data_IF_760267732470
#
_entry.id   IF_760267732470
#
_cell.length_a   1.000
_cell.length_b   1.000
_cell.length_c   1.000
_cell.angle_alpha   90.00
_cell.angle_beta   90.00
_cell.angle_gamma   90.00
#
_symmetry.space_group_name_H-M   'P 1'
#
loop_
_entity.id
_entity.type
_entity.pdbx_description
1 polymer ?
#
# COMPACT_ATOMS: atom_id res chain seq x y z
N UNK A 1 6.94 -19.94 -49.38
CA UNK A 1 6.10 -19.36 -48.37
C UNK A 1 7.05 -19.85 -47.17
N UNK A 2 7.00 -18.20 -46.49
CA UNK A 2 7.20 -18.53 -45.20
C UNK A 2 6.31 -17.65 -44.28
N UNK A 3 5.80 -18.74 -43.06
CA UNK A 3 4.78 -18.03 -42.14
C UNK A 3 5.35 -17.55 -41.33
N UNK A 4 5.01 -16.14 -41.34
CA UNK A 4 5.55 -15.22 -40.06
C UNK A 4 4.02 -15.44 -39.13
N UNK A 5 4.98 -15.50 -38.32
CA UNK A 5 4.20 -15.92 -36.72
C UNK A 5 4.09 -14.16 -36.28
N UNK A 6 3.32 -13.83 -36.05
CA UNK A 6 2.67 -12.44 -35.45
C UNK A 6 2.91 -12.72 -33.70
N UNK A 7 3.69 -12.57 -32.96
CA UNK A 7 3.00 -12.58 -31.18
C UNK A 7 2.88 -10.98 -31.19
N UNK A 8 1.31 -11.13 -30.81
CA UNK A 8 1.21 -9.70 -29.90
C UNK A 8 2.23 -9.72 -28.81
N UNK A 9 2.74 -8.49 -28.25
CA UNK A 9 3.27 -8.45 -27.27
C UNK A 9 2.40 -8.35 -25.92
N UNK A 10 2.65 -8.99 -24.79
CA UNK A 10 1.85 -9.15 -24.01
C UNK A 10 1.36 -8.01 -23.31
N UNK A 11 0.07 -8.49 -22.80
CA UNK A 11 -0.32 -6.78 -22.22
C UNK A 11 -0.38 -5.97 -20.64
N UNK A 12 0.66 -5.62 -20.51
CA UNK A 12 1.01 -5.70 -19.04
C UNK A 12 0.03 -4.43 -18.51
N UNK A 13 -0.52 -4.61 -16.68
CA UNK A 13 -1.21 -3.69 -16.35
C UNK A 13 -0.22 -2.89 -15.33
N UNK A 14 -0.17 -1.69 -15.40
CA UNK A 14 0.14 -0.60 -14.71
C UNK A 14 -0.18 -1.06 -13.32
N UNK A 15 0.66 -0.96 -12.36
CA UNK A 15 0.16 -0.83 -10.89
C UNK A 15 1.25 0.19 -10.19
N UNK A 16 0.68 0.70 -9.56
CA UNK A 16 1.23 2.28 -8.51
C UNK A 16 0.94 1.44 -7.42
N UNK A 17 2.31 1.41 -6.36
CA UNK A 17 2.40 0.81 -5.43
C UNK A 17 2.90 2.47 -4.87
N UNK A 18 2.37 2.76 -3.26
CA UNK A 18 2.33 3.64 -2.57
C UNK A 18 2.77 3.18 -1.38
N UNK A 19 4.19 3.79 -0.94
CA UNK A 19 5.38 3.67 0.05
C UNK A 19 4.99 4.65 0.87
N UNK A 20 4.65 4.01 2.21
CA UNK A 20 4.97 5.15 3.10
C UNK A 20 5.89 4.68 4.67
N UNK A 21 6.33 5.10 5.63
CA UNK A 21 6.93 4.67 6.84
C UNK A 21 6.61 5.78 7.63
N UNK A 22 7.46 5.43 8.96
CA UNK A 22 7.59 6.31 10.03
C UNK A 22 6.25 7.03 10.46
N UNK A 23 4.82 6.52 10.53
CA UNK A 23 3.59 7.03 10.83
C UNK A 23 3.39 7.31 11.87
N UNK A 24 4.41 6.66 13.47
CA UNK A 24 4.37 6.94 14.34
C UNK A 24 2.85 7.19 15.38
N UNK A 25 1.64 6.63 14.89
CA UNK A 25 0.17 6.83 15.34
C UNK A 25 -0.50 7.50 14.32
N UNK A 26 0.41 8.34 13.11
CA UNK A 26 -0.48 9.12 12.63
C UNK A 26 -1.10 8.41 12.13
N UNK A 27 -2.59 8.50 11.44
CA UNK A 27 -3.27 8.31 10.29
C UNK A 27 -3.77 9.51 9.59
N UNK A 28 -4.24 8.30 8.32
CA UNK A 28 -4.66 9.44 7.32
C UNK A 28 -6.24 9.51 7.33
N UNK A 29 -7.00 8.85 8.59
CA UNK A 29 -8.14 9.34 9.10
C UNK A 29 -8.41 10.75 10.03
N UNK A 30 -7.25 10.40 10.55
CA UNK A 30 -7.00 12.01 11.44
C UNK A 30 -7.07 13.24 10.65
N UNK A 31 -6.52 13.12 9.26
CA UNK A 31 -5.90 14.08 8.12
C UNK A 31 -4.67 14.52 9.03
N UNK A 32 -3.66 13.68 9.41
CA UNK A 32 -2.54 13.49 9.63
C UNK A 32 -1.73 13.90 8.20
N UNK A 33 -1.88 13.07 7.24
CA UNK A 33 -1.51 12.94 5.91
C UNK A 33 -2.82 12.34 4.87
N UNK A 34 -2.64 12.43 3.77
CA UNK A 34 -3.08 12.06 2.77
C UNK A 34 -2.79 10.84 1.75
N UNK A 35 -3.69 9.78 1.13
CA UNK A 35 -2.64 9.40 1.02
C UNK A 35 -3.29 9.26 -0.98
N UNK A 36 -2.27 9.42 -1.88
CA UNK A 36 -2.76 9.18 -2.91
C UNK A 36 -3.46 7.90 -3.50
N UNK A 37 -4.03 7.65 -4.56
CA UNK A 37 -4.46 6.84 -4.84
C UNK A 37 -3.49 5.30 -5.60
N UNK A 38 -3.77 4.64 -5.31
CA UNK A 38 -2.94 3.19 -5.87
C UNK A 38 -3.61 2.01 -5.58
N UNK A 39 -2.75 1.33 -6.41
CA UNK A 39 -2.82 -0.58 -6.29
C UNK A 39 -3.03 -0.82 -4.97
N UNK A 40 -1.28 -0.43 -4.64
CA UNK A 40 -0.64 -1.57 -3.69
C UNK A 40 -0.36 -0.56 -2.58
N UNK A 41 -0.54 -0.36 -1.22
CA UNK A 41 -0.22 0.13 0.11
C UNK A 41 0.77 -0.62 0.62
N UNK A 42 2.44 -0.12 0.70
CA UNK A 42 3.28 -0.56 1.39
C UNK A 42 3.81 0.58 2.41
N UNK A 43 3.24 0.05 4.13
CA UNK A 43 4.07 0.67 5.44
C UNK A 43 5.42 -0.17 5.46
N UNK A 44 6.70 0.42 5.33
CA UNK A 44 7.71 0.54 5.80
C UNK A 44 8.54 -0.05 7.22
N UNK A 45 7.91 0.09 8.04
CA UNK A 45 8.09 0.07 9.40
C UNK A 45 7.45 1.28 9.93
N UNK A 46 7.64 1.71 11.58
CA UNK A 46 7.66 2.41 12.38
C UNK A 46 6.64 2.99 12.39
N UNK A 47 5.35 2.17 12.52
CA UNK A 47 4.18 2.70 12.16
C UNK A 47 3.19 3.17 13.47
N UNK A 48 3.47 2.80 14.99
CA UNK A 48 3.75 2.76 16.24
C UNK A 48 4.70 3.54 17.12
N UNK A 49 4.37 4.35 18.00
CA UNK A 49 5.24 5.11 18.78
C UNK A 49 6.22 3.86 19.83
N UNK A 50 5.18 2.76 20.29
CA UNK A 50 5.57 2.06 21.52
C UNK A 50 5.24 0.52 21.05
N UNK A 51 4.74 0.40 20.06
CA UNK A 51 4.21 -0.95 19.66
C UNK A 51 2.71 -1.49 20.48
N UNK A 52 2.61 -0.96 21.58
CA UNK A 52 1.71 -1.20 22.29
C UNK A 52 0.48 -1.88 21.25
N UNK A 53 -0.54 -2.82 21.96
CA UNK A 53 -1.85 -3.23 21.15
C UNK A 53 -2.82 -2.29 20.60
N UNK A 54 -2.70 -1.41 21.72
CA UNK A 54 -3.73 -0.46 21.02
C UNK A 54 -3.08 0.42 20.04
N UNK A 55 -2.06 0.83 19.80
CA UNK A 55 -1.59 1.19 18.45
C UNK A 55 -1.83 0.60 17.48
N UNK A 56 -1.09 -0.67 17.49
CA UNK A 56 -1.27 -1.79 16.51
C UNK A 56 -2.59 -1.74 16.02
N UNK A 57 -3.91 -2.08 17.06
CA UNK A 57 -5.22 -1.66 16.61
C UNK A 57 -5.35 -0.78 15.71
N UNK A 58 -5.10 0.40 16.50
CA UNK A 58 -5.27 1.46 15.66
C UNK A 58 -4.78 1.88 14.19
N UNK A 59 -3.65 1.17 14.29
CA UNK A 59 -3.00 1.23 12.46
C UNK A 59 -3.36 0.14 12.15
N UNK A 60 -4.01 -1.15 12.32
CA UNK A 60 -4.53 -1.56 11.15
C UNK A 60 -5.97 -1.44 11.29
N UNK A 61 -6.92 -0.77 12.02
CA UNK A 61 -8.33 -0.25 11.68
C UNK A 61 -8.33 0.59 10.44
N UNK A 62 -7.45 1.78 10.63
CA UNK A 62 -7.32 2.32 9.09
C UNK A 62 -6.53 1.98 7.70
N UNK A 63 -5.86 0.90 8.11
CA UNK A 63 -5.00 0.03 6.84
C UNK A 63 -6.44 -0.74 6.54
N UNK A 64 -6.86 -1.22 6.88
CA UNK A 64 -8.32 -1.96 6.43
C UNK A 64 -8.82 -0.80 5.76
N UNK A 65 -9.39 0.34 5.97
CA UNK A 65 -10.52 0.98 5.72
C UNK A 65 -10.12 1.93 4.18
N UNK A 66 -8.51 2.13 4.46
CA UNK A 66 -8.00 2.86 2.78
C UNK A 66 -8.44 2.14 1.94
N UNK A 67 -8.20 2.39 0.48
CA UNK A 67 -8.94 1.92 -0.84
C UNK A 67 -8.01 1.06 -1.44
N UNK A 68 -7.34 0.05 -1.12
CA UNK A 68 -6.11 -0.41 -1.89
C UNK A 68 -6.42 -1.83 -1.95
N UNK A 69 -6.00 -2.40 -3.02
CA UNK A 69 -6.28 -3.50 -3.18
C UNK A 69 -5.52 -4.59 -2.69
N UNK A 70 -4.52 -4.16 -2.37
CA UNK A 70 -3.10 -5.17 -1.38
C UNK A 70 -2.72 -4.09 -0.79
N UNK A 71 -2.35 -4.56 0.68
CA UNK A 71 -1.75 -3.77 1.69
C UNK A 71 -1.03 -4.47 2.38
N UNK A 72 0.84 -3.81 2.51
CA UNK A 72 1.53 -5.02 2.91
C UNK A 72 2.14 -4.02 4.15
N UNK A 73 2.32 -4.52 5.43
CA UNK A 73 2.66 -4.10 6.53
C UNK A 73 4.67 -5.09 6.62
N UNK A 74 5.32 -4.18 6.57
CA UNK A 74 6.84 -4.85 7.42
C UNK A 74 7.20 -4.46 8.61
N UNK A 75 7.59 -5.46 9.19
CA UNK A 75 7.76 -4.89 11.08
C UNK A 75 8.94 -5.00 11.02
#
# INVERSE_FOLDING_TARGET
MAGQWQHDPPTLRRTRIVCISDTHNASPLTGAFKLPKGDVLIHAGDMSNQGSLSELQRTAEWMEKVDFEAKIVVA
#
